data_IF_628899303958
#
_entry.id   IF_628899303958
#
_cell.length_a   1.000
_cell.length_b   1.000
_cell.length_c   1.000
_cell.angle_alpha   90.00
_cell.angle_beta   90.00
_cell.angle_gamma   90.00
#
_symmetry.space_group_name_H-M   'P 1'
#
loop_
_entity.id
_entity.type
_entity.pdbx_description
1 polymer ?
#
# COMPACT_ATOMS: atom_id res chain seq x y z
N UNK A 1 -7.39 17.92 15.23
CA UNK A 1 -7.41 16.69 14.38
C UNK A 1 -8.87 16.21 13.93
N UNK A 2 -8.90 16.48 13.19
CA UNK A 2 -10.53 15.70 12.97
C UNK A 2 -10.52 14.30 12.60
N UNK A 3 -10.73 13.09 13.66
CA UNK A 3 -10.40 11.91 13.68
C UNK A 3 -11.69 11.12 12.10
N UNK A 4 -10.86 10.62 11.29
CA UNK A 4 -12.01 10.38 10.37
C UNK A 4 -11.83 8.84 9.95
N UNK A 5 -12.22 8.04 10.89
CA UNK A 5 -13.22 6.73 11.15
C UNK A 5 -13.42 5.99 9.86
N UNK A 6 -13.92 6.73 9.35
CA UNK A 6 -14.66 5.87 8.00
C UNK A 6 -13.22 5.24 7.09
N UNK A 7 -13.02 6.47 6.70
CA UNK A 7 -11.79 7.17 5.64
C UNK A 7 -11.19 6.18 5.91
N UNK A 8 -10.29 5.90 7.69
CA UNK A 8 -9.55 4.88 7.84
C UNK A 8 -10.01 3.00 7.71
N UNK A 9 -11.11 3.14 8.01
CA UNK A 9 -11.89 1.86 7.87
C UNK A 9 -11.67 1.31 6.59
N UNK A 10 -12.24 2.81 5.18
CA UNK A 10 -11.61 1.97 3.98
C UNK A 10 -10.26 1.82 3.45
N UNK A 11 -9.55 2.18 4.43
CA UNK A 11 -8.17 2.28 3.96
C UNK A 11 -7.37 0.97 4.72
N UNK A 12 -8.31 0.39 5.69
CA UNK A 12 -8.38 -0.66 6.27
C UNK A 12 -8.18 -2.07 4.94
N UNK A 13 -9.45 -2.01 4.55
CA UNK A 13 -9.84 -3.18 3.31
C UNK A 13 -9.21 -2.67 1.84
N UNK A 14 -8.92 -1.11 1.90
CA UNK A 14 -8.33 -0.76 0.68
C UNK A 14 -7.23 -0.08 1.05
N UNK A 15 -6.49 -0.55 -0.03
CA UNK A 15 -4.74 0.90 0.59
C UNK A 15 -5.11 1.82 -0.19
N UNK A 16 -5.12 2.65 0.53
CA UNK A 16 -4.71 4.34 -0.55
C UNK A 16 -6.64 4.70 -0.58
N UNK A 17 -7.48 4.42 -0.49
CA UNK A 17 -9.28 4.13 -0.55
C UNK A 17 -9.12 5.63 0.23
N UNK A 18 -9.15 5.88 2.12
CA UNK A 18 -9.88 6.54 2.96
C UNK A 18 -8.84 8.11 2.00
N UNK A 19 -7.76 7.98 1.39
CA UNK A 19 -7.44 9.08 0.76
C UNK A 19 -7.89 9.65 -0.22
N UNK A 20 -8.66 9.19 -1.23
CA UNK A 20 -9.12 9.35 -2.56
C UNK A 20 -10.92 9.46 -1.81
N UNK A 21 -11.66 9.14 -0.84
CA UNK A 21 -12.21 9.57 -0.07
C UNK A 21 -12.56 11.25 0.41
N UNK A 22 -11.09 11.56 0.55
CA UNK A 22 -11.00 12.47 1.27
C UNK A 22 -10.73 13.80 0.59
N UNK A 23 -10.70 12.99 -1.08
CA UNK A 23 -10.15 14.09 -2.12
C UNK A 23 -8.64 14.34 -2.06
N UNK A 24 -7.57 13.49 -1.68
CA UNK A 24 -6.29 13.54 -1.83
C UNK A 24 -6.42 12.17 -3.24
N UNK A 25 -7.30 12.52 -3.89
CA UNK A 25 -6.97 11.38 -4.95
C UNK A 25 -5.50 10.89 -5.42
N UNK A 26 -4.74 11.98 -6.22
CA UNK A 26 -3.47 11.56 -6.39
C UNK A 26 -2.58 10.75 -5.65
N UNK A 27 -2.85 10.93 -3.97
CA UNK A 27 -2.06 10.38 -3.56
C UNK A 27 -2.24 9.25 -3.10
N UNK A 28 -4.02 8.48 -2.91
CA UNK A 28 -4.73 7.44 -2.67
C UNK A 28 -4.22 6.65 -4.63
N UNK A 29 -4.35 7.33 -5.18
CA UNK A 29 -4.04 6.36 -6.06
C UNK A 29 -2.88 5.95 -6.63
N UNK A 30 -1.40 6.77 -5.98
CA UNK A 30 -0.11 6.13 -5.90
C UNK A 30 -0.04 5.03 -4.74
N UNK A 31 -0.70 5.03 -4.10
CA UNK A 31 -0.47 3.93 -2.57
C UNK A 31 -1.64 3.14 -3.56
N UNK A 32 -2.76 3.04 -4.18
CA UNK A 32 -3.25 1.70 -5.04
C UNK A 32 -2.10 1.27 -5.63
N UNK A 33 -1.61 1.65 -6.84
CA UNK A 33 -0.84 1.25 -7.56
C UNK A 33 0.58 1.16 -7.40
N UNK A 34 1.29 1.18 -6.00
CA UNK A 34 2.52 0.83 -5.26
C UNK A 34 1.92 -0.31 -4.64
N UNK A 35 0.80 -0.62 -3.71
CA UNK A 35 0.51 -1.77 -3.40
C UNK A 35 0.00 -2.90 -4.49
N UNK A 36 -1.11 -2.45 -5.03
CA UNK A 36 -1.44 -3.89 -5.90
C UNK A 36 -0.96 -4.07 -7.50
N UNK A 37 0.31 -2.85 -7.79
CA UNK A 37 1.06 -3.19 -8.95
C UNK A 37 1.90 -3.40 -9.08
N UNK A 38 2.92 -2.45 -7.92
CA UNK A 38 3.97 -2.26 -8.57
C UNK A 38 4.79 -3.23 -7.39
N UNK A 39 4.31 -3.75 -5.93
CA UNK A 39 4.74 -5.00 -5.23
C UNK A 39 4.52 -6.09 -5.68
N UNK A 40 3.56 -6.34 -6.28
CA UNK A 40 3.22 -7.84 -7.06
C UNK A 40 4.24 -7.84 -8.03
N UNK A 41 4.35 -6.86 -9.06
CA UNK A 41 4.92 -6.92 -10.35
C UNK A 41 6.60 -6.94 -9.86
N UNK A 42 7.33 -6.80 -8.79
CA UNK A 42 8.36 -6.71 -8.46
C UNK A 42 9.17 -8.03 -7.87
N UNK A 43 7.73 -8.61 -7.36
CA UNK A 43 7.82 -10.17 -7.17
C UNK A 43 7.76 -10.83 -7.90
N UNK A 44 7.19 -10.71 -8.71
CA UNK A 44 6.76 -11.44 -10.68
C UNK A 44 8.26 -11.53 -11.18
N UNK A 45 8.49 -10.30 -11.55
CA UNK A 45 9.79 -10.18 -11.66
C UNK A 45 11.05 -10.97 -11.61
N UNK A 46 10.93 -10.97 -9.70
CA UNK A 46 11.86 -11.12 -9.44
C UNK A 46 12.10 -12.71 -9.26
N UNK A 47 11.19 -13.35 -9.41
CA UNK A 47 10.70 -14.46 -9.62
C UNK A 47 11.90 -15.10 -11.34
N UNK A 48 11.30 -14.59 -12.63
CA UNK A 48 11.38 -14.72 -13.61
C UNK A 48 12.88 -14.54 -13.75
N UNK A 49 13.89 -13.17 -13.33
CA UNK A 49 14.72 -12.84 -14.08
C UNK A 49 15.86 -13.36 -12.72
N UNK A 50 15.62 -13.77 -11.68
CA UNK A 50 16.67 -14.01 -10.73
C UNK A 50 15.88 -14.62 -9.20
N UNK A 51 15.83 -15.54 -9.92
CA UNK A 51 15.10 -17.07 -9.25
C UNK A 51 15.94 -16.91 -7.50
N UNK A 52 17.11 -17.25 -7.68
CA UNK A 52 17.75 -17.58 -6.39
C UNK A 52 17.31 -16.38 -5.44
N UNK A 53 17.48 -15.37 -5.79
CA UNK A 53 17.02 -13.60 -4.94
C UNK A 53 15.22 -13.70 -4.56
N UNK A 54 14.88 -14.50 -4.98
CA UNK A 54 13.04 -14.46 -4.91
C UNK A 54 13.06 -14.06 -3.18
N UNK A 55 13.23 -15.28 -2.54
CA UNK A 55 12.49 -15.32 -1.21
C UNK A 55 12.82 -14.33 -0.15
N UNK A 56 14.20 -13.57 -0.55
CA UNK A 56 14.92 -12.38 0.05
C UNK A 56 13.63 -11.19 -0.65
N UNK A 57 13.57 -10.73 -1.41
CA UNK A 57 12.59 -10.24 -2.52
C UNK A 57 11.21 -9.75 -1.73
N UNK A 58 10.94 -11.13 -2.02
CA UNK A 58 9.41 -11.53 -1.21
C UNK A 58 9.37 -10.85 0.58
N UNK A 59 10.04 -11.06 0.98
CA UNK A 59 10.68 -10.78 2.21
C UNK A 59 10.24 -9.41 2.43
N UNK A 60 11.23 -8.54 1.65
CA UNK A 60 11.55 -7.22 1.85
C UNK A 60 9.99 -6.72 1.01
N UNK A 61 9.37 -7.38 0.19
CA UNK A 61 7.94 -6.48 -0.41
C UNK A 61 6.79 -6.87 0.59
N UNK A 62 6.96 -7.90 1.48
CA UNK A 62 5.95 -8.27 2.61
C UNK A 62 6.01 -7.11 3.67
N UNK A 63 7.09 -6.79 4.25
CA UNK A 63 7.72 -6.12 5.11
C UNK A 63 7.02 -4.34 4.62
N UNK A 64 7.70 -3.97 3.65
CA UNK A 64 7.24 -2.50 2.92
C UNK A 64 5.93 -2.82 2.63
N UNK A 65 5.02 -3.76 2.30
CA UNK A 65 3.72 -3.94 2.14
C UNK A 65 2.83 -3.47 3.48
N UNK A 66 3.48 -3.96 4.57
CA UNK A 66 2.94 -4.09 6.26
C UNK A 66 3.19 -2.64 6.28
N UNK A 67 3.88 -2.18 6.07
CA UNK A 67 4.57 -0.41 6.33
C UNK A 67 3.74 0.60 5.59
N UNK A 68 3.63 0.06 3.97
CA UNK A 68 2.92 1.00 3.40
C UNK A 68 1.33 1.13 3.81
N UNK A 69 0.66 -0.56 4.10
CA UNK A 69 -0.92 -0.48 4.50
C UNK A 69 -1.13 0.72 5.67
N UNK A 70 -0.53 0.28 6.68
CA UNK A 70 -0.08 1.24 8.52
C UNK A 70 -0.16 2.55 7.88
N UNK A 71 0.78 2.70 7.16
CA UNK A 71 0.85 4.28 6.61
C UNK A 71 -0.77 4.65 6.25
N UNK A 72 -0.85 4.04 5.06
CA UNK A 72 -2.28 4.26 4.40
C UNK A 72 -3.60 4.35 5.82
N UNK A 73 -3.40 3.42 6.68
CA UNK A 73 -4.50 3.85 7.63
C UNK A 73 -4.30 4.85 8.92
N UNK A 74 -2.74 5.56 9.04
CA UNK A 74 -2.83 6.40 9.67
C UNK A 74 -2.73 7.78 9.27
N UNK A 75 -2.41 7.35 7.62
CA UNK A 75 -3.00 8.80 7.19
C UNK A 75 -4.38 9.42 7.23
N UNK A 76 -5.59 8.06 6.52
CA UNK A 76 -6.64 7.96 6.51
C UNK A 76 -7.23 8.48 7.66
N UNK A 77 -6.71 8.55 8.87
CA UNK A 77 -6.75 8.36 10.25
C UNK A 77 -6.96 10.05 11.11
N UNK A 78 -5.50 10.57 10.37
CA UNK A 78 -5.13 11.51 11.12
C UNK A 78 -5.10 12.93 10.35
N UNK A 79 -4.97 13.21 8.90
CA UNK A 79 -5.19 13.77 7.61
C UNK A 79 -6.36 13.71 7.45
#
# INVERSE_FOLDING_TARGET
>A
MKLHYIEASLSLFVVGLGQIIKGEGNKGLLLILTFYLTLPAIVLLSLLLVGNSFPYVLGFVIIFAIILWLYSIADALLR
#
